data_IF_673362560940
#
_entry.id   IF_673362560940
#
_cell.length_a   1.000
_cell.length_b   1.000
_cell.length_c   1.000
_cell.angle_alpha   90.00
_cell.angle_beta   90.00
_cell.angle_gamma   90.00
#
_symmetry.space_group_name_H-M   'P 1'
#
loop_
_entity.id
_entity.type
_entity.pdbx_description
1 polymer ?
#
# COMPACT_ATOMS: atom_id res chain seq x y z
N UNK A 1 51.85 12.59 49.27
CA UNK A 1 51.94 13.12 47.65
C UNK A 1 50.57 12.17 47.12
N UNK A 2 49.79 12.49 46.91
CA UNK A 2 48.61 11.99 46.02
C UNK A 2 48.95 12.47 44.52
N UNK A 3 49.21 11.40 43.37
CA UNK A 3 49.33 11.27 42.14
C UNK A 3 47.71 11.48 41.59
N UNK A 4 47.27 12.13 41.03
CA UNK A 4 45.78 12.44 40.58
C UNK A 4 46.40 11.75 38.85
N UNK A 5 45.85 10.44 38.28
CA UNK A 5 46.28 10.45 37.36
C UNK A 5 44.74 11.04 36.18
N UNK A 6 45.28 11.69 35.63
CA UNK A 6 43.93 12.75 34.94
C UNK A 6 44.16 11.52 33.36
N UNK A 7 43.12 10.67 33.48
CA UNK A 7 42.09 10.23 32.51
C UNK A 7 42.28 10.86 31.44
N UNK A 8 43.25 10.90 30.52
CA UNK A 8 43.33 11.17 29.08
C UNK A 8 42.51 10.73 28.66
N UNK A 9 41.07 12.01 28.33
CA UNK A 9 39.74 11.73 27.03
C UNK A 9 40.25 10.58 26.61
N UNK A 10 39.65 9.68 25.76
CA UNK A 10 39.99 9.24 24.58
C UNK A 10 39.19 9.44 23.30
N UNK A 11 40.33 9.93 22.57
CA UNK A 11 39.76 10.63 21.54
C UNK A 11 38.38 10.17 20.89
N UNK A 12 37.63 11.20 20.96
CA UNK A 12 36.17 10.58 20.35
C UNK A 12 36.63 10.37 18.87
N UNK A 13 35.66 9.30 18.35
CA UNK A 13 36.28 8.67 17.15
C UNK A 13 35.63 9.41 16.10
N UNK A 14 36.17 9.68 15.17
CA UNK A 14 36.10 10.66 14.20
C UNK A 14 34.79 10.07 13.31
N UNK A 15 33.93 10.35 12.75
CA UNK A 15 33.39 9.54 12.15
C UNK A 15 33.43 10.37 10.79
N UNK A 16 34.42 9.51 9.62
CA UNK A 16 34.28 10.10 8.39
C UNK A 16 33.17 10.39 7.69
N UNK A 17 33.28 11.25 6.67
CA UNK A 17 32.13 11.49 5.58
C UNK A 17 31.52 10.35 5.06
N UNK A 18 32.69 9.36 4.78
CA UNK A 18 32.63 8.29 3.87
C UNK A 18 31.66 7.44 5.31
N UNK A 19 31.85 7.20 6.20
CA UNK A 19 30.94 6.19 7.22
C UNK A 19 29.52 6.93 7.68
N UNK A 20 29.38 7.84 7.41
CA UNK A 20 27.93 8.86 7.41
C UNK A 20 27.17 8.35 6.02
N UNK A 21 28.06 8.43 5.22
CA UNK A 21 27.45 8.06 3.75
C UNK A 21 26.78 6.37 3.75
N UNK A 22 28.00 5.66 4.37
CA UNK A 22 27.60 4.37 4.35
C UNK A 22 26.83 3.64 5.13
N UNK A 23 26.59 4.52 6.77
CA UNK A 23 25.67 4.31 7.50
C UNK A 23 24.18 5.21 6.90
N UNK A 24 23.87 5.76 5.69
CA UNK A 24 22.65 6.85 5.74
C UNK A 24 22.15 5.86 4.46
N UNK A 25 22.93 4.75 3.89
CA UNK A 25 23.04 4.30 2.92
C UNK A 25 22.18 2.55 3.08
N UNK A 26 22.91 2.32 4.33
CA UNK A 26 22.33 0.84 5.07
C UNK A 26 20.87 1.33 5.53
N UNK A 27 21.04 2.54 6.18
CA UNK A 27 19.69 2.75 6.27
C UNK A 27 18.68 3.06 5.50
N UNK A 28 18.68 3.74 4.49
CA UNK A 28 17.49 3.59 3.24
C UNK A 28 17.36 1.88 2.94
N UNK A 29 18.57 1.51 2.84
CA UNK A 29 18.66 -0.04 2.57
C UNK A 29 17.30 -1.11 3.32
N UNK A 30 17.92 -0.58 4.34
CA UNK A 30 17.07 -1.51 5.84
C UNK A 30 15.35 -1.03 5.20
N UNK A 31 15.18 -0.10 4.98
CA UNK A 31 14.12 0.22 4.74
C UNK A 31 13.54 0.45 3.46
N UNK A 32 14.68 0.15 2.78
CA UNK A 32 13.47 -0.56 1.15
C UNK A 32 13.31 -1.89 1.13
N UNK A 33 14.12 -2.91 2.55
CA UNK A 33 13.63 -4.33 2.25
C UNK A 33 12.53 -4.25 3.17
N UNK A 34 12.21 -3.78 4.12
CA UNK A 34 11.05 -3.58 4.61
C UNK A 34 9.92 -3.00 4.03
N UNK A 35 9.97 -2.04 3.14
CA UNK A 35 8.99 -2.29 2.27
C UNK A 35 8.39 -3.40 1.07
N UNK A 36 9.33 -4.39 0.50
CA UNK A 36 9.40 -4.90 0.23
C UNK A 36 8.66 -5.97 0.56
N UNK A 37 9.10 -6.15 2.22
CA UNK A 37 8.04 -7.54 2.79
C UNK A 37 7.14 -7.09 2.96
N UNK A 38 6.52 -5.91 3.28
CA UNK A 38 4.96 -5.24 3.67
C UNK A 38 4.66 -5.42 2.23
N UNK A 39 4.77 -4.95 0.92
CA UNK A 39 4.40 -5.47 -0.05
C UNK A 39 4.12 -6.60 -0.47
N UNK A 40 5.34 -7.29 -0.28
CA UNK A 40 4.91 -9.04 -0.10
C UNK A 40 4.10 -9.78 0.40
N UNK A 41 3.48 -9.13 1.63
CA UNK A 41 2.54 -9.53 2.54
C UNK A 41 1.48 -9.14 2.47
N UNK A 42 1.01 -7.89 1.89
CA UNK A 42 0.17 -7.42 1.29
C UNK A 42 0.00 -8.44 0.14
N UNK A 43 0.55 -8.26 -0.87
CA UNK A 43 0.63 -8.96 -1.86
C UNK A 43 -0.36 -10.76 -1.92
N UNK A 44 0.44 -10.97 -1.09
CA UNK A 44 -0.45 -12.66 -0.64
C UNK A 44 -1.69 -12.22 0.18
N UNK A 45 -2.21 -12.02 1.00
CA UNK A 45 -3.71 -11.31 1.59
C UNK A 45 -4.38 -10.92 0.89
N UNK A 46 -3.63 -9.98 -0.61
CA UNK A 46 -4.56 -9.82 -1.97
C UNK A 46 -4.87 -11.29 -2.61
N UNK A 47 -4.14 -11.80 -2.45
CA UNK A 47 -4.14 -13.36 -3.36
C UNK A 47 -5.32 -13.86 -2.95
N UNK A 48 -5.51 -14.27 -1.69
CA UNK A 48 -6.43 -14.89 -0.89
C UNK A 48 -7.76 -13.91 -1.59
N UNK A 49 -7.94 -13.50 -2.24
CA UNK A 49 -9.22 -12.84 -2.54
C UNK A 49 -9.35 -12.46 -3.84
N UNK A 50 -8.65 -13.20 -4.96
CA UNK A 50 -8.39 -13.47 -6.60
C UNK A 50 -9.51 -14.03 -6.34
N UNK A 51 -9.61 -15.14 -6.49
CA UNK A 51 -10.72 -15.88 -6.75
C UNK A 51 -12.02 -15.13 -6.78
N UNK A 52 -12.74 -14.07 -5.57
CA UNK A 52 -14.06 -13.68 -5.28
C UNK A 52 -13.71 -12.07 -6.76
N UNK A 53 -12.55 -11.64 -6.59
CA UNK A 53 -12.25 -10.24 -8.00
C UNK A 53 -12.46 -10.99 -9.55
N UNK A 54 -11.97 -12.17 -9.77
CA UNK A 54 -12.22 -13.31 -11.14
C UNK A 54 -13.57 -13.31 -11.28
N UNK A 55 -14.58 -13.74 -10.19
CA UNK A 55 -15.82 -13.79 -10.47
C UNK A 55 -16.71 -12.84 -10.59
N UNK A 56 -15.98 -11.84 -10.05
CA UNK A 56 -16.31 -10.46 -10.48
C UNK A 56 -16.41 -9.96 -12.03
N UNK A 57 -15.43 -10.49 -12.65
CA UNK A 57 -15.04 -10.12 -13.82
C UNK A 57 -13.75 -9.18 -14.37
N UNK A 58 -12.90 -9.50 -12.50
CA UNK A 58 -11.16 -8.14 -12.06
C UNK A 58 -10.43 -9.12 -12.47
N UNK A 59 -9.26 -9.71 -13.43
CA UNK A 59 -8.44 -9.30 -12.94
C UNK A 59 -7.11 -8.96 -12.79
N UNK A 60 -6.42 -8.76 -11.32
CA UNK A 60 -5.21 -7.76 -11.46
C UNK A 60 -4.36 -8.51 -11.54
N UNK A 61 -2.78 -7.81 -11.81
CA UNK A 61 -1.45 -8.29 -12.11
C UNK A 61 -0.85 -7.50 -10.78
N UNK A 62 0.30 -8.89 -10.31
CA UNK A 62 1.13 -8.02 -9.34
C UNK A 62 2.09 -6.62 -9.57
N UNK A 63 2.06 -6.31 -11.29
CA UNK A 63 2.73 -5.11 -11.56
C UNK A 63 1.88 -3.94 -11.64
N UNK A 64 0.26 -4.43 -10.73
CA UNK A 64 -0.34 -3.32 -11.16
C UNK A 64 -0.94 -2.87 -9.92
N UNK A 65 0.21 -3.01 -8.74
CA UNK A 65 0.27 -3.13 -7.20
C UNK A 65 1.59 -2.45 -6.69
N UNK A 66 1.65 -1.20 -5.84
CA UNK A 66 2.46 -0.78 -5.66
C UNK A 66 2.13 -0.35 -3.70
N UNK A 67 3.37 -0.30 -3.03
CA UNK A 67 3.37 0.29 -1.65
C UNK A 67 3.41 1.46 -1.80
N UNK A 68 1.97 2.09 -1.52
CA UNK A 68 2.28 3.58 -1.03
C UNK A 68 1.72 4.16 0.11
N UNK A 69 1.60 4.00 1.43
CA UNK A 69 1.26 3.88 2.35
C UNK A 69 -0.58 2.90 2.49
N UNK A 70 0.23 1.56 1.66
CA UNK A 70 -1.16 0.50 1.60
C UNK A 70 -0.82 0.14 0.02
N UNK A 71 -1.32 -0.61 0.22
CA UNK A 71 -1.42 -1.39 -1.54
C UNK A 71 -2.45 -0.39 -2.71
N UNK A 72 -1.70 0.29 -3.37
CA UNK A 72 -2.03 1.12 -4.20
C UNK A 72 -2.57 0.27 -5.62
N UNK A 73 -3.22 0.22 -5.91
CA UNK A 73 -3.42 -0.58 -7.86
C UNK A 73 -4.01 0.64 -8.38
N UNK A 74 -2.62 0.73 -8.96
CA UNK A 74 -2.33 2.21 -9.74
C UNK A 74 -2.95 1.71 -11.50
N UNK A 75 -2.99 0.64 -11.91
CA UNK A 75 -3.18 0.57 -13.03
C UNK A 75 -4.39 0.18 -14.19
N UNK A 76 -5.39 0.63 -12.99
CA UNK A 76 -6.92 1.08 -13.48
C UNK A 76 -7.64 2.09 -13.73
N UNK A 77 -7.19 2.55 -15.38
CA UNK A 77 -7.80 3.76 -16.08
C UNK A 77 -9.33 3.34 -16.56
N UNK A 78 -9.08 1.87 -15.87
CA UNK A 78 -10.75 1.09 -16.43
C UNK A 78 -11.98 0.98 -14.90
N UNK A 79 -12.01 2.56 -14.84
CA UNK A 79 -12.93 2.78 -13.46
C UNK A 79 -13.99 1.97 -13.46
N UNK A 80 -14.83 1.33 -14.48
CA UNK A 80 -15.38 0.68 -14.47
C UNK A 80 -15.34 -1.05 -13.72
N UNK A 81 -14.11 -1.57 -14.27
CA UNK A 81 -13.19 -2.73 -13.40
C UNK A 81 -13.22 -2.62 -12.36
N UNK A 82 -12.47 -1.21 -11.73
CA UNK A 82 -12.33 -0.97 -10.42
C UNK A 82 -13.67 -0.87 -9.47
N UNK A 83 -14.91 0.28 -10.10
CA UNK A 83 -15.91 -0.29 -9.65
C UNK A 83 -16.68 -1.88 -9.64
N UNK A 84 -16.26 -2.87 -10.01
CA UNK A 84 -16.57 -4.33 -9.64
C UNK A 84 -15.99 -4.62 -8.74
N UNK A 85 -15.02 -4.42 -8.68
CA UNK A 85 -13.54 -4.68 -7.75
C UNK A 85 -14.04 -4.11 -6.65
N UNK A 86 -14.35 -2.91 -6.39
CA UNK A 86 -15.20 -2.40 -5.19
C UNK A 86 -16.51 -3.10 -4.18
N UNK A 87 -17.09 -3.16 -5.49
CA UNK A 87 -18.40 -3.95 -5.09
C UNK A 87 -18.11 -5.31 -4.40
N UNK A 88 -17.26 -6.48 -5.55
CA UNK A 88 -16.75 -7.52 -4.32
C UNK A 88 -16.02 -7.34 -3.43
N UNK A 89 -15.12 -6.22 -3.11
CA UNK A 89 -14.00 -6.75 -2.04
C UNK A 89 -15.40 -6.08 -0.45
N UNK A 90 -16.54 -4.98 -1.36
CA UNK A 90 -17.30 -4.74 0.07
C UNK A 90 -17.95 -5.99 0.10
N UNK A 91 -18.52 -6.86 -0.87
CA UNK A 91 -18.95 -8.23 -0.64
C UNK A 91 -18.31 -9.21 0.81
N UNK A 92 -17.15 -8.94 0.50
CA UNK A 92 -16.38 -9.97 1.44
C UNK A 92 -16.07 -8.95 2.69
N UNK A 93 -17.19 -8.13 3.05
CA UNK A 93 -16.77 -7.29 4.47
C UNK A 93 -15.79 -6.30 4.58
N UNK A 94 -15.54 -5.51 3.29
CA UNK A 94 -14.52 -4.87 3.30
C UNK A 94 -15.15 -3.45 3.65
N UNK A 95 -14.76 -2.43 3.97
CA UNK A 95 -15.02 -1.24 4.61
C UNK A 95 -14.51 0.37 3.86
N UNK A 96 -15.13 0.60 3.07
CA UNK A 96 -14.96 1.47 1.87
C UNK A 96 -14.66 3.08 2.37
N UNK A 97 -13.75 4.29 2.32
CA UNK A 97 -13.90 5.64 1.98
C UNK A 97 -13.41 6.15 1.17
N UNK A 98 -14.47 7.05 0.64
CA UNK A 98 -14.59 8.01 -0.42
C UNK A 98 -13.93 9.33 -0.09
N UNK A 99 -11.92 9.53 -0.81
CA UNK A 99 -11.37 10.62 -0.30
C UNK A 99 -11.73 11.98 -0.84
N UNK A 100 -11.82 11.90 -2.44
CA UNK A 100 -12.02 12.77 -3.24
C UNK A 100 -12.86 12.72 -4.26
N UNK A 101 -13.62 13.27 -4.80
CA UNK A 101 -14.56 13.61 -6.10
C UNK A 101 -13.46 13.88 -6.97
N UNK A 102 -12.88 13.62 -8.80
CA UNK A 102 -12.56 14.26 -9.61
C UNK A 102 -13.82 14.77 -10.65
N UNK A 103 -13.54 15.66 -10.98
CA UNK A 103 -14.28 16.68 -11.77
C UNK A 103 -15.12 15.96 -13.43
N UNK A 104 -15.29 14.91 -13.42
CA UNK A 104 -15.26 13.61 -14.09
C UNK A 104 -16.18 12.55 -13.35
N UNK A 105 -16.62 12.90 -12.00
CA UNK A 105 -17.36 12.35 -11.60
C UNK A 105 -16.70 10.91 -10.86
N UNK A 106 -16.05 10.59 -10.83
CA UNK A 106 -14.96 9.31 -10.65
C UNK A 106 -14.27 9.66 -9.40
N UNK A 107 -13.94 8.77 -8.21
CA UNK A 107 -13.55 9.06 -7.05
C UNK A 107 -12.55 8.12 -6.33
N UNK A 108 -11.57 8.40 -5.56
CA UNK A 108 -10.05 7.57 -4.47
C UNK A 108 -11.24 7.47 -3.95
N UNK A 109 -10.60 6.08 -3.48
CA UNK A 109 -11.22 4.61 -2.73
C UNK A 109 -10.37 4.33 -1.86
N UNK A 110 -10.55 4.91 -0.39
CA UNK A 110 -9.61 3.76 0.58
C UNK A 110 -10.77 2.78 0.78
N UNK A 111 -9.85 1.37 1.30
CA UNK A 111 -10.73 0.08 1.72
C UNK A 111 -9.91 0.04 2.55
N UNK A 112 -10.60 -0.96 3.57
CA UNK A 112 -10.13 -1.85 4.66
C UNK A 112 -10.70 -2.76 4.38
N UNK A 113 -10.16 -4.05 4.10
CA UNK A 113 -10.34 -5.66 4.26
C UNK A 113 -9.65 -6.35 5.17
N UNK A 114 -9.97 -7.05 6.62
CA UNK A 114 -9.53 -7.37 7.13
C UNK A 114 -7.94 -6.82 7.89
N UNK A 115 -7.77 -6.13 7.49
CA UNK A 115 -6.50 -4.96 7.89
C UNK A 115 -5.57 -4.98 6.81
N UNK A 116 -6.10 -5.33 5.23
CA UNK A 116 -5.54 -5.12 4.16
C UNK A 116 -5.59 -4.16 3.74
N UNK A 117 -5.21 -2.77 3.71
CA UNK A 117 -5.12 -1.49 3.22
C UNK A 117 -5.05 -1.15 1.68
N UNK A 118 -6.14 -0.84 0.98
CA UNK A 118 -6.36 -0.78 -0.59
C UNK A 118 -6.99 0.86 -1.03
N UNK A 119 -6.12 1.11 -2.07
CA UNK A 119 -6.46 2.43 -2.70
C UNK A 119 -6.33 2.45 -4.21
N UNK A 120 -7.32 2.66 -4.49
CA UNK A 120 -7.46 3.15 -6.34
C UNK A 120 -8.87 3.30 -6.23
N UNK A 121 -8.65 4.20 -7.70
CA UNK A 121 -9.91 4.81 -8.42
C UNK A 121 -11.22 4.02 -9.17
N UNK A 122 -12.19 4.83 -9.01
CA UNK A 122 -13.61 4.46 -9.27
C UNK A 122 -14.38 5.14 -9.94
N UNK A 123 -15.55 4.79 -10.95
CA UNK A 123 -16.61 5.71 -11.25
C UNK A 123 -17.70 5.16 -10.61
N UNK A 124 -18.37 6.50 -10.59
CA UNK A 124 -19.70 5.72 -10.00
C UNK A 124 -20.38 5.49 -10.40
N UNK A 125 -21.08 5.02 -11.60
CA UNK A 125 -21.94 4.64 -12.56
C UNK A 125 -21.82 3.24 -12.27
N UNK A 126 -20.57 2.81 -12.45
CA UNK A 126 -20.13 1.34 -12.47
C UNK A 126 -19.99 0.88 -10.80
N UNK A 127 -19.95 2.12 -10.15
CA UNK A 127 -20.57 1.78 -8.72
C UNK A 127 -22.11 1.08 -8.24
N UNK A 128 -22.89 1.85 -9.19
CA UNK A 128 -24.32 1.48 -8.80
C UNK A 128 -24.72 0.34 -9.18
N UNK A 129 -24.12 0.30 -10.40
CA UNK A 129 -25.00 -1.11 -11.46
C UNK A 129 -24.78 -2.51 -10.97
N UNK A 130 -24.05 -2.68 -10.22
CA UNK A 130 -24.02 -3.82 -9.58
C UNK A 130 -25.11 -4.93 -8.11
N UNK A 131 -26.08 -3.08 -7.78
CA UNK A 131 -27.10 -3.32 -6.97
C UNK A 131 -28.56 -3.57 -7.10
N UNK A 132 -28.70 -3.34 -8.69
CA UNK A 132 -29.39 -3.82 -9.35
C UNK A 132 -30.06 -4.63 -10.17
N UNK A 133 -28.89 -5.45 -10.35
CA UNK A 133 -28.63 -6.92 -11.00
C UNK A 133 -29.43 -8.67 -10.44
N UNK A 134 -29.97 -8.10 -9.15
CA UNK A 134 -30.24 -9.07 -8.51
C UNK A 134 -31.96 -8.92 -8.09
N UNK A 135 -32.48 -8.20 -8.94
CA UNK A 135 -34.23 -8.51 -9.13
C UNK A 135 -34.59 -8.75 -10.63
N UNK A 136 -34.54 -9.65 -11.12
CA UNK A 136 -36.26 -10.00 -11.96
C UNK A 136 -35.60 -11.14 -12.78
#
# INVERSE_FOLDING_TARGET
MQFFELRRPRPAQQITLVDEALRAEHTRHAARLKEIDGLASDLQRLQQHLPALRAAGVELGGHECANINGLFIHNGQDRARNGRMLQALMGLGGKARNKAAFRDGGFAVELDLGGLHLAFYVDPRAAGAGAQGGAA
#
